data_IF_355923456687
#
_entry.id   IF_355923456687
#
_cell.length_a   1.000
_cell.length_b   1.000
_cell.length_c   1.000
_cell.angle_alpha   90.00
_cell.angle_beta   90.00
_cell.angle_gamma   90.00
#
_symmetry.space_group_name_H-M   'P 1'
#
loop_
_entity.id
_entity.type
_entity.pdbx_description
1 polymer ?
#
# COMPACT_ATOMS: atom_id res chain seq x y z
N UNK A 1 -8.38 2.22 -16.62
CA UNK A 1 -10.14 1.79 -16.79
C UNK A 1 -10.01 1.85 -15.00
N UNK A 2 -10.84 2.55 -14.11
CA UNK A 2 -10.68 2.18 -12.99
C UNK A 2 -11.09 1.06 -12.40
N UNK A 3 -10.48 0.08 -11.88
CA UNK A 3 -10.67 -0.97 -11.43
C UNK A 3 -11.71 -0.62 -9.65
N UNK A 4 -13.22 -0.91 -10.38
CA UNK A 4 -13.69 -0.49 -9.05
C UNK A 4 -14.63 -2.45 -9.06
N UNK A 5 -14.31 -3.02 -7.44
CA UNK A 5 -15.22 -3.75 -7.11
C UNK A 5 -16.47 -3.73 -6.85
N UNK A 6 -17.81 -4.47 -6.98
CA UNK A 6 -19.05 -4.07 -6.64
C UNK A 6 -19.06 -4.55 -5.62
N UNK A 7 -18.61 -5.58 -5.30
CA UNK A 7 -18.09 -6.58 -3.49
C UNK A 7 -16.95 -7.27 -3.23
N UNK A 8 -17.06 -7.89 -2.27
CA UNK A 8 -15.92 -8.54 -1.60
C UNK A 8 -15.69 -9.79 -2.57
N UNK A 9 -16.51 -10.42 -3.47
CA UNK A 9 -16.09 -12.02 -4.35
C UNK A 9 -15.97 -11.69 -5.38
N UNK A 10 -16.62 -10.42 -5.86
CA UNK A 10 -15.61 -9.61 -7.69
C UNK A 10 -14.24 -9.05 -6.82
N UNK A 11 -13.67 -8.67 -5.78
CA UNK A 11 -12.45 -8.34 -5.16
C UNK A 11 -11.69 -9.67 -5.42
N UNK A 12 -12.17 -10.56 -4.55
CA UNK A 12 -11.10 -11.94 -4.37
C UNK A 12 -11.09 -12.84 -5.18
N UNK A 13 -12.11 -12.47 -6.93
CA UNK A 13 -11.81 -13.03 -8.17
C UNK A 13 -11.15 -12.72 -9.11
N UNK A 14 -10.47 -11.20 -8.47
CA UNK A 14 -9.74 -10.85 -8.87
C UNK A 14 -8.27 -10.96 -7.79
N UNK A 15 -7.15 -11.58 -8.67
CA UNK A 15 -5.76 -11.85 -7.89
C UNK A 15 -4.90 -10.64 -8.49
N UNK A 16 -4.41 -10.01 -7.48
CA UNK A 16 -3.36 -9.03 -8.27
C UNK A 16 -1.99 -9.06 -8.45
N UNK A 17 -1.76 -10.56 -8.47
CA UNK A 17 -0.67 -11.43 -9.02
C UNK A 17 -1.15 -12.44 -10.11
N UNK A 18 -0.52 -12.37 -11.46
CA UNK A 18 -0.28 -12.86 -12.23
C UNK A 18 0.77 -13.16 -12.95
N UNK A 19 0.95 -14.27 -13.11
CA UNK A 19 2.39 -14.89 -13.44
C UNK A 19 3.68 -14.65 -12.64
N UNK A 20 3.03 -14.73 -11.03
CA UNK A 20 4.40 -14.01 -10.21
C UNK A 20 4.47 -12.33 -10.17
N UNK A 21 3.67 -11.67 -11.30
CA UNK A 21 4.17 -10.57 -11.59
C UNK A 21 2.35 -9.71 -10.75
N UNK A 22 2.63 -9.00 -9.91
CA UNK A 22 2.10 -7.54 -9.50
C UNK A 22 1.48 -7.22 -10.52
N UNK A 23 0.20 -6.79 -10.91
CA UNK A 23 -0.71 -6.02 -11.53
C UNK A 23 -1.18 -4.78 -11.11
N UNK A 24 -0.36 -3.97 -11.23
CA UNK A 24 -0.74 -2.89 -10.71
C UNK A 24 -2.14 -1.78 -10.77
N UNK A 25 -3.23 -2.48 -11.83
CA UNK A 25 -4.27 -2.05 -11.33
C UNK A 25 -5.45 -2.55 -10.39
N UNK A 26 -5.13 -4.04 -10.77
CA UNK A 26 -5.89 -4.54 -9.53
C UNK A 26 -5.20 -4.39 -8.47
N UNK A 27 -4.26 -4.40 -8.12
CA UNK A 27 -3.26 -3.86 -6.55
C UNK A 27 -4.04 -2.56 -6.23
N UNK A 28 -3.68 -1.53 -7.28
CA UNK A 28 -4.65 -0.05 -6.80
C UNK A 28 -5.91 -0.50 -6.50
N UNK A 29 -6.60 -1.38 -7.24
CA UNK A 29 -7.87 -1.62 -6.63
C UNK A 29 -7.87 -1.79 -4.80
N UNK A 30 -6.99 -2.97 -4.38
CA UNK A 30 -7.37 -3.31 -3.36
C UNK A 30 -6.45 -1.93 -2.33
N UNK A 31 -5.48 -1.44 -2.79
CA UNK A 31 -5.48 -0.06 -1.83
C UNK A 31 -6.29 0.95 -1.54
N UNK A 32 -7.37 0.57 -2.50
CA UNK A 32 -8.41 2.16 -2.93
C UNK A 32 -9.97 1.05 -1.68
N UNK A 33 -10.04 -0.43 -1.82
CA UNK A 33 -10.84 -1.02 -0.82
C UNK A 33 -10.43 -1.64 0.63
N UNK A 34 -9.39 -1.44 0.65
CA UNK A 34 -8.71 -2.00 1.90
C UNK A 34 -9.35 -0.56 3.36
N UNK A 35 -10.01 0.86 2.92
CA UNK A 35 -10.46 1.99 3.50
C UNK A 35 -11.94 1.03 3.64
N UNK A 36 -12.50 0.74 2.67
CA UNK A 36 -13.93 0.28 1.96
C UNK A 36 -14.46 -0.76 3.42
N UNK A 37 -15.46 -0.42 4.08
CA UNK A 37 -16.06 -1.48 5.20
C UNK A 37 -16.25 -2.65 4.54
N UNK A 38 -16.30 -4.02 5.02
CA UNK A 38 -16.11 -5.52 4.86
C UNK A 38 -15.51 -5.87 4.01
N UNK A 39 -14.22 -5.19 3.20
CA UNK A 39 -13.29 -5.60 2.33
C UNK A 39 -11.95 -5.45 2.98
N UNK A 40 -11.93 -4.71 4.32
CA UNK A 40 -10.12 -4.12 5.16
C UNK A 40 -9.78 -5.85 5.47
N UNK A 41 -10.58 -6.53 5.90
CA UNK A 41 -10.08 -8.34 7.01
C UNK A 41 -9.50 -8.92 5.78
N UNK A 42 -10.34 -9.36 4.55
CA UNK A 42 -9.26 -9.61 3.32
C UNK A 42 -8.32 -9.63 3.04
N UNK A 43 -8.44 -7.95 2.71
CA UNK A 43 -7.04 -7.44 2.07
C UNK A 43 -5.83 -7.27 3.29
N UNK A 44 -5.96 -7.39 4.05
CA UNK A 44 -4.89 -7.67 5.11
C UNK A 44 -4.66 -8.85 5.50
N UNK A 45 -5.48 -9.91 5.49
CA UNK A 45 -5.31 -11.29 5.26
C UNK A 45 -4.15 -11.66 4.36
N UNK A 46 -4.73 -11.19 2.64
CA UNK A 46 -3.85 -11.29 1.94
C UNK A 46 -2.48 -10.37 1.73
N UNK A 47 -2.09 -9.44 1.99
CA UNK A 47 -1.13 -8.79 2.32
C UNK A 47 -0.18 -8.76 3.10
N UNK A 48 -0.34 -9.92 4.39
CA UNK A 48 -0.05 -10.26 5.42
C UNK A 48 1.34 -11.58 4.49
N UNK A 49 0.86 -12.07 3.80
CA UNK A 49 1.65 -12.97 3.24
C UNK A 49 2.85 -12.65 2.25
N UNK A 50 2.68 -10.82 2.46
CA UNK A 50 3.85 -10.46 1.00
C UNK A 50 4.66 -9.41 1.79
N UNK A 51 5.05 -9.11 2.97
CA UNK A 51 5.45 -7.83 3.96
C UNK A 51 6.74 -8.13 3.54
N UNK A 52 7.62 -8.63 3.04
CA UNK A 52 8.68 -8.88 2.15
C UNK A 52 9.22 -9.01 1.29
N UNK A 53 8.02 -8.55 0.05
CA UNK A 53 8.03 -8.73 -1.17
C UNK A 53 8.20 -7.45 -1.69
N UNK A 54 9.66 -6.94 -1.79
CA UNK A 54 10.35 -5.92 -2.91
C UNK A 54 9.77 -5.35 -3.70
N UNK A 55 8.67 -5.97 -5.12
CA UNK A 55 8.44 -5.45 -5.53
C UNK A 55 7.04 -5.00 -5.10
N UNK A 56 6.33 -5.81 -4.53
CA UNK A 56 5.06 -5.12 -3.70
C UNK A 56 5.28 -3.43 -3.01
N UNK A 57 6.71 -3.41 -2.24
CA UNK A 57 6.52 -2.37 -1.81
C UNK A 57 7.50 -0.88 -2.91
N UNK A 58 7.96 -1.54 -3.97
CA UNK A 58 8.02 -0.65 -4.80
C UNK A 58 6.93 -0.06 -5.61
N UNK A 59 6.00 -0.63 -6.07
CA UNK A 59 4.48 -0.66 -6.08
C UNK A 59 3.62 0.28 -5.00
N UNK A 60 3.83 -0.15 -3.53
CA UNK A 60 3.61 0.86 -3.47
C UNK A 60 3.77 2.51 -2.97
N UNK A 61 4.94 2.79 -3.12
CA UNK A 61 6.03 4.16 -2.67
C UNK A 61 5.75 4.19 -4.09
N UNK A 62 5.85 3.77 -5.31
CA UNK A 62 5.03 4.42 -6.33
C UNK A 62 3.96 5.14 -6.41
N UNK A 63 2.81 4.33 -5.28
CA UNK A 63 1.72 4.75 -5.52
C UNK A 63 1.30 6.00 -4.77
N UNK A 64 1.86 5.79 -3.37
CA UNK A 64 2.15 6.92 -2.66
C UNK A 64 2.60 8.41 -2.83
N UNK A 65 3.60 8.31 -3.73
CA UNK A 65 4.54 9.00 -3.98
C UNK A 65 4.13 9.84 -5.20
N UNK A 66 3.09 9.31 -5.77
CA UNK A 66 2.71 9.81 -7.04
C UNK A 66 1.63 11.20 -6.82
N UNK A 67 2.18 12.35 -7.49
CA UNK A 67 1.94 13.80 -7.50
C UNK A 67 0.85 13.81 -8.07
N UNK A 68 0.59 12.69 -9.54
CA UNK A 68 -0.34 12.80 -10.90
C UNK A 68 -1.88 12.42 -9.43
N UNK A 69 -2.25 11.48 -8.42
CA UNK A 69 -3.49 10.87 -7.90
C UNK A 69 -3.41 11.50 -6.33
N UNK A 70 -2.70 12.58 -6.71
CA UNK A 70 -2.99 13.23 -5.42
C UNK A 70 -4.48 12.94 -4.45
N UNK A 71 -3.99 12.83 -2.36
CA UNK A 71 -5.79 12.68 -1.89
C UNK A 71 -6.25 11.20 -2.36
N UNK A 72 -6.09 10.37 -2.96
CA UNK A 72 -7.12 9.37 -3.20
C UNK A 72 -6.66 8.41 -2.07
N UNK A 73 -7.83 7.48 -1.82
CA UNK A 73 -7.76 6.48 -1.20
C UNK A 73 -6.34 5.22 -1.02
N UNK A 74 -6.23 5.07 -2.65
CA UNK A 74 -5.24 4.36 -2.90
C UNK A 74 -3.77 5.07 -2.02
N UNK A 75 -3.81 6.14 -2.15
CA UNK A 75 -2.41 6.58 -1.34
C UNK A 75 -2.45 6.09 0.12
N UNK A 76 -3.40 6.79 0.78
CA UNK A 76 -3.69 6.08 2.47
C UNK A 76 -3.80 5.05 2.27
N UNK A 77 -4.38 4.07 1.71
CA UNK A 77 -3.93 2.63 1.63
C UNK A 77 -2.64 2.33 1.70
N UNK A 78 -1.79 2.70 0.51
CA UNK A 78 -0.38 2.25 0.14
C UNK A 78 0.51 2.48 1.55
N UNK A 79 0.41 4.20 2.20
CA UNK A 79 1.05 4.29 3.50
C UNK A 79 0.54 3.37 4.96
N UNK A 80 -0.66 2.74 5.01
CA UNK A 80 -1.35 1.69 5.35
C UNK A 80 -0.40 0.33 5.49
N UNK A 81 -0.13 0.23 4.27
CA UNK A 81 0.86 -0.93 3.66
C UNK A 81 2.31 -1.25 3.92
N UNK A 82 2.44 -0.18 3.41
CA UNK A 82 3.77 0.33 3.70
C UNK A 82 4.38 -0.09 5.10
N UNK A 83 3.85 1.01 6.29
CA UNK A 83 4.31 1.05 7.59
C UNK A 83 4.29 -0.49 8.43
N UNK A 84 3.53 -2.12 7.54
CA UNK A 84 3.23 -3.53 7.80
C UNK A 84 4.56 -3.73 7.33
N UNK A 85 5.18 -3.23 6.22
CA UNK A 85 6.36 -3.99 5.49
C UNK A 85 7.84 -4.44 6.51
N UNK A 86 8.08 -5.71 5.99
CA UNK A 86 9.25 -5.83 6.80
C UNK A 86 10.49 -4.63 6.62
N UNK A 87 10.86 -4.56 7.85
CA UNK A 87 11.95 -3.33 8.68
C UNK A 87 13.07 -3.57 7.97
N UNK A 88 13.57 -4.76 7.39
CA UNK A 88 14.81 -4.58 6.67
C UNK A 88 14.69 -4.58 5.02
N UNK A 89 13.40 -4.56 4.55
CA UNK A 89 13.16 -4.24 3.74
C UNK A 89 13.21 -2.37 3.54
N UNK A 90 12.23 -2.09 4.24
CA UNK A 90 12.17 -0.79 4.34
C UNK A 90 13.24 0.29 5.04
N UNK A 91 14.44 -0.48 5.66
CA UNK A 91 15.76 0.22 5.42
C UNK A 91 16.44 0.31 3.71
N UNK A 92 16.22 -0.88 3.48
CA UNK A 92 16.87 -0.81 2.01
C UNK A 92 16.16 0.50 1.37
N UNK A 93 15.50 0.89 1.26
CA UNK A 93 14.20 1.58 0.72
C UNK A 93 13.79 2.67 1.65
N UNK A 94 15.17 3.14 2.48
CA UNK A 94 15.26 4.42 3.27
C UNK A 94 14.68 5.79 2.80
N UNK A 95 15.69 6.30 1.55
CA UNK A 95 15.21 7.24 1.30
C UNK A 95 13.69 7.63 0.56
N UNK A 96 13.11 6.52 0.08
CA UNK A 96 11.50 6.61 -0.57
C UNK A 96 10.79 6.45 0.96
N UNK A 97 11.36 5.98 2.30
CA UNK A 97 10.28 6.18 3.22
C UNK A 97 10.65 7.56 4.30
N UNK A 98 11.66 7.91 4.00
CA UNK A 98 11.97 9.28 4.54
C UNK A 98 10.80 10.25 3.57
N UNK A 99 11.28 10.00 2.36
CA UNK A 99 10.29 11.07 1.46
C UNK A 99 8.84 10.87 1.82
N UNK A 100 8.38 10.23 2.07
CA UNK A 100 6.51 9.55 2.24
C UNK A 100 6.56 10.05 3.44
N UNK A 101 7.51 10.27 4.45
CA UNK A 101 7.07 10.73 6.09
C UNK A 101 7.35 12.02 5.99
N UNK A 102 7.80 12.51 5.03
CA UNK A 102 8.30 14.68 5.22
C UNK A 102 6.78 15.03 4.00
N UNK A 103 5.79 13.83 4.09
CA UNK A 103 4.52 14.69 3.36
C UNK A 103 3.71 15.40 4.12
N UNK A 104 3.35 16.51 4.03
CA UNK A 104 2.63 17.65 4.18
C UNK A 104 1.12 16.88 5.21
N UNK A 105 0.96 16.04 4.28
CA UNK A 105 -0.24 15.15 4.59
C UNK A 105 -0.21 14.28 5.43
N UNK A 106 -0.38 14.44 6.41
CA UNK A 106 -0.37 13.52 7.94
C UNK A 106 -0.77 11.84 7.47
N UNK A 107 -1.94 11.83 6.34
CA UNK A 107 -2.67 10.32 6.45
C UNK A 107 -2.02 9.50 5.20
N UNK A 108 -0.83 10.10 4.54
CA UNK A 108 0.04 9.76 3.70
C UNK A 108 1.30 9.24 4.00
N UNK A 109 1.22 10.05 5.48
CA UNK A 109 2.66 9.24 6.25
C UNK A 109 2.49 7.43 6.82
N UNK A 110 3.50 6.77 6.54
CA UNK A 110 3.45 5.91 7.34
C UNK A 110 3.25 5.70 8.24
N UNK A 111 3.75 6.21 9.23
CA UNK A 111 4.22 6.30 10.41
C UNK A 111 3.68 7.18 10.51
N UNK A 112 2.98 7.70 12.45
CA UNK A 112 3.03 8.61 12.72
C UNK A 112 3.50 9.62 13.55
N UNK A 113 3.52 10.64 13.63
CA UNK A 113 4.72 11.16 14.17
C UNK A 113 5.27 10.98 15.84
N UNK A 114 4.20 9.65 16.61
CA UNK A 114 4.87 9.43 17.92
C UNK A 114 5.68 8.00 17.70
N UNK A 115 5.76 7.42 16.74
CA UNK A 115 6.51 6.28 16.17
C UNK A 115 7.88 7.12 16.10
N UNK A 116 8.87 6.25 16.70
CA UNK A 116 10.49 6.89 16.81
C UNK A 116 11.03 5.81 15.34
N UNK A 117 11.30 6.11 14.60
CA UNK A 117 11.93 5.79 13.10
C UNK A 117 13.56 5.50 13.37
N UNK A 118 13.55 5.07 14.76
CA UNK A 118 15.37 4.75 15.42
C UNK A 118 16.11 3.52 14.53
N UNK A 119 14.94 2.58 13.97
CA UNK A 119 15.67 1.27 13.40
C UNK A 119 15.76 1.85 12.07
N UNK A 120 15.59 3.07 11.33
CA UNK A 120 15.78 3.46 9.79
C UNK A 120 17.67 4.00 9.56
#
# INVERSE_FOLDING_TARGET
>A
MYTYFKDLEELKACCPIENGIWNKEILKGYMIYCCVKGFGGYIDGFMAGYQSDEALAELLFDFLLNDYYDGSDCQIGAAVYISRMDRELLRRKKDLLLQAQNDEVHWKRPFRENELLDWL
#
